data_IF_968123210401
#
_entry.id   IF_968123210401
#
_cell.length_a   1.000
_cell.length_b   1.000
_cell.length_c   1.000
_cell.angle_alpha   90.00
_cell.angle_beta   90.00
_cell.angle_gamma   90.00
#
_symmetry.space_group_name_H-M   'P 1'
#
loop_
_entity.id
_entity.type
_entity.pdbx_description
1 polymer ?
#
# COMPACT_ATOMS: atom_id res chain seq x y z
N UNK A 1 -2.35 -20.31 -6.65
CA UNK A 1 -3.50 -19.34 -6.94
C UNK A 1 -3.09 -18.35 -8.26
N UNK A 2 -3.87 -17.79 -8.99
CA UNK A 2 -3.65 -17.81 -10.20
C UNK A 2 -3.06 -16.30 -10.38
N UNK A 3 -2.68 -16.37 -11.52
CA UNK A 3 -1.40 -15.11 -12.02
C UNK A 3 -2.16 -13.80 -12.48
N UNK A 4 -3.50 -13.75 -12.66
CA UNK A 4 -4.18 -12.95 -13.22
C UNK A 4 -4.79 -11.92 -12.08
N UNK A 5 -4.81 -12.74 -11.14
CA UNK A 5 -5.54 -11.84 -9.61
C UNK A 5 -4.30 -11.24 -8.96
N UNK A 6 -2.62 -11.98 -8.91
CA UNK A 6 -1.76 -11.06 -8.25
C UNK A 6 -1.89 -9.40 -9.61
N UNK A 7 -1.84 -9.84 -10.25
CA UNK A 7 -1.97 -8.00 -10.88
C UNK A 7 -2.93 -7.04 -10.43
N UNK A 8 -4.10 -7.57 -10.27
CA UNK A 8 -5.19 -6.90 -9.54
C UNK A 8 -5.21 -6.09 -8.79
N UNK A 9 -4.60 -6.78 -6.98
CA UNK A 9 -3.98 -6.25 -5.89
C UNK A 9 -2.87 -5.18 -5.85
N UNK A 10 -2.06 -5.55 -7.32
CA UNK A 10 -0.85 -4.66 -7.50
C UNK A 10 -1.38 -3.23 -7.82
N UNK A 11 -2.31 -3.86 -8.83
CA UNK A 11 -2.65 -2.54 -9.60
C UNK A 11 -4.32 -1.72 -8.57
N UNK A 12 -4.96 -2.36 -7.73
CA UNK A 12 -5.49 -1.18 -6.66
C UNK A 12 -4.55 -0.73 -6.34
N UNK A 13 -3.79 -1.17 -5.85
CA UNK A 13 -2.66 -0.14 -4.63
C UNK A 13 -1.94 0.82 -5.82
N UNK A 14 -1.01 0.32 -7.06
CA UNK A 14 -1.28 1.30 -8.04
C UNK A 14 -2.24 1.92 -8.46
N UNK A 15 -3.94 2.28 -8.11
CA UNK A 15 -4.86 2.90 -8.38
C UNK A 15 -4.67 4.35 -7.17
N UNK A 16 -4.49 3.94 -6.09
CA UNK A 16 -4.33 4.71 -4.71
C UNK A 16 -3.17 5.54 -5.08
N UNK A 17 -1.80 4.65 -5.25
CA UNK A 17 -0.82 5.84 -5.66
C UNK A 17 -0.58 6.10 -6.69
N UNK A 18 -1.28 6.07 -7.91
CA UNK A 18 -1.09 7.08 -9.31
C UNK A 18 -2.15 8.14 -9.17
N UNK A 19 -3.46 7.39 -8.19
CA UNK A 19 -4.37 9.36 -7.95
C UNK A 19 -3.19 9.92 -6.95
N UNK A 20 -2.74 9.65 -6.32
CA UNK A 20 -1.36 10.51 -5.07
C UNK A 20 0.01 10.86 -6.19
N UNK A 21 0.20 10.39 -7.15
CA UNK A 21 1.23 10.19 -7.64
C UNK A 21 1.33 11.16 -8.73
N UNK A 22 0.11 11.52 -9.37
CA UNK A 22 0.05 12.77 -9.94
C UNK A 22 -0.15 14.05 -10.12
N UNK A 23 0.38 14.48 -8.57
CA UNK A 23 1.26 15.79 -9.07
C UNK A 23 2.56 15.86 -8.54
N UNK A 24 3.31 15.18 -9.43
CA UNK A 24 4.55 15.57 -10.00
C UNK A 24 4.97 14.92 -11.64
N UNK A 25 5.74 16.04 -11.93
CA UNK A 25 6.17 16.02 -13.37
C UNK A 25 7.91 16.42 -12.96
N UNK A 26 8.72 16.47 -13.88
CA UNK A 26 8.96 15.54 -15.42
C UNK A 26 10.53 15.14 -15.64
N UNK A 27 10.92 14.79 -16.76
CA UNK A 27 12.45 14.20 -17.09
C UNK A 27 12.99 13.16 -17.06
N UNK A 28 13.31 11.97 -17.54
CA UNK A 28 13.94 12.03 -19.09
C UNK A 28 14.10 10.81 -19.70
N UNK A 29 15.51 10.79 -20.77
CA UNK A 29 15.65 9.98 -21.91
C UNK A 29 16.37 8.89 -21.24
N UNK A 30 16.57 8.22 -22.21
CA UNK A 30 17.65 6.48 -22.41
C UNK A 30 17.27 5.16 -22.26
N UNK A 31 17.67 4.64 -23.92
CA UNK A 31 17.68 3.86 -24.61
C UNK A 31 18.70 3.21 -25.14
N UNK A 32 19.12 1.69 -24.79
CA UNK A 32 18.43 0.39 -25.10
C UNK A 32 19.57 -0.62 -24.29
N UNK A 33 19.15 -2.15 -24.59
CA UNK A 33 17.71 -2.85 -24.30
C UNK A 33 18.15 -4.38 -24.59
N UNK A 34 16.99 -4.73 -23.34
CA UNK A 34 17.34 -6.71 -23.62
C UNK A 34 16.04 -7.10 -22.49
N UNK A 35 15.66 -8.20 -22.69
CA UNK A 35 14.46 -9.09 -22.14
C UNK A 35 12.95 -8.39 -22.29
N UNK A 36 12.07 -9.18 -21.38
CA UNK A 36 10.86 -8.77 -21.68
C UNK A 36 10.57 -6.87 -21.16
N UNK A 37 11.73 -6.27 -20.70
CA UNK A 37 11.16 -5.26 -21.05
C UNK A 37 11.35 -4.76 -22.55
N UNK A 38 11.19 -5.34 -23.11
CA UNK A 38 11.21 -5.28 -24.66
C UNK A 38 10.10 -5.48 -25.69
N UNK A 39 9.41 -5.65 -25.10
CA UNK A 39 7.72 -5.95 -25.55
C UNK A 39 7.20 -4.56 -25.66
N UNK A 40 6.89 -3.72 -26.87
CA UNK A 40 6.06 -2.57 -27.21
C UNK A 40 4.98 -2.64 -26.43
N UNK A 41 5.23 -1.34 -25.09
CA UNK A 41 3.98 -1.62 -24.53
C UNK A 41 3.08 -0.40 -25.75
N UNK A 42 2.25 -0.78 -26.01
CA UNK A 42 1.33 0.60 -26.72
C UNK A 42 1.20 1.63 -25.95
N UNK A 43 1.30 2.93 -26.69
CA UNK A 43 1.21 4.20 -26.08
C UNK A 43 0.30 3.94 -24.86
N UNK A 44 1.32 4.39 -23.70
CA UNK A 44 0.62 4.79 -22.46
C UNK A 44 -0.30 5.92 -22.74
N UNK A 45 -1.98 5.86 -22.73
CA UNK A 45 -2.57 6.79 -22.27
C UNK A 45 -2.08 8.04 -22.12
N UNK A 46 -1.28 9.05 -22.46
CA UNK A 46 -0.62 10.02 -21.61
C UNK A 46 -1.96 10.93 -21.16
N UNK A 47 -2.55 10.25 -20.08
CA UNK A 47 -3.32 11.67 -18.90
C UNK A 47 -3.01 12.36 -19.04
N UNK A 48 -3.79 13.90 -19.80
CA UNK A 48 -3.24 15.01 -19.97
C UNK A 48 -3.72 15.78 -18.53
N UNK A 49 -2.83 15.47 -17.36
CA UNK A 49 -3.34 15.82 -16.40
C UNK A 49 -3.23 17.41 -16.30
N UNK A 50 -2.70 18.24 -18.17
CA UNK A 50 -2.90 19.52 -18.21
C UNK A 50 -3.91 19.93 -18.53
N UNK A 51 -4.13 18.89 -19.66
CA UNK A 51 -5.80 19.53 -20.19
C UNK A 51 -7.12 19.14 -19.13
N UNK A 52 -6.72 17.81 -17.85
CA UNK A 52 -7.86 17.04 -17.29
C UNK A 52 -8.50 18.75 -15.99
N UNK A 53 -6.80 18.80 -16.01
CA UNK A 53 -6.78 20.08 -14.95
C UNK A 53 -7.55 21.01 -15.19
N UNK A 54 -7.39 21.58 -16.34
CA UNK A 54 -7.56 22.57 -17.46
C UNK A 54 -9.57 22.52 -17.34
N UNK A 55 -9.83 21.53 -17.93
CA UNK A 55 -11.48 21.02 -18.45
C UNK A 55 -11.99 21.02 -16.78
N UNK A 56 -11.25 20.33 -15.45
CA UNK A 56 -12.16 20.55 -14.25
C UNK A 56 -11.97 21.98 -14.03
N UNK A 57 -10.49 23.12 -13.88
CA UNK A 57 -10.76 24.47 -13.38
C UNK A 57 -12.05 25.18 -14.46
N UNK A 58 -11.98 25.11 -15.63
CA UNK A 58 -13.17 25.37 -16.75
C UNK A 58 -14.42 24.92 -16.42
N UNK A 59 -14.89 23.90 -16.45
CA UNK A 59 -16.05 23.48 -16.07
C UNK A 59 -16.77 23.22 -14.68
N UNK A 60 -15.90 23.36 -13.47
CA UNK A 60 -16.32 23.09 -12.38
C UNK A 60 -15.93 23.77 -11.64
N UNK A 61 -14.53 24.55 -11.57
CA UNK A 61 -13.62 25.70 -10.84
C UNK A 61 -13.89 27.16 -10.53
N UNK A 62 -14.23 27.48 -12.15
CA UNK A 62 -14.21 29.21 -12.52
C UNK A 62 -12.78 28.99 -13.09
N UNK A 63 -12.51 29.96 -14.24
CA UNK A 63 -11.57 30.68 -14.34
C UNK A 63 -12.04 32.26 -14.11
N UNK A 64 -10.54 32.74 -13.28
CA UNK A 64 -10.57 33.98 -12.79
C UNK A 64 -11.12 35.48 -13.99
N UNK A 65 -11.97 35.73 -13.01
CA UNK A 65 -12.55 36.72 -14.83
C UNK A 65 -13.67 36.49 -15.36
N UNK A 66 -14.14 34.67 -15.20
CA UNK A 66 -15.37 34.93 -16.25
C UNK A 66 -16.37 34.51 -14.69
N UNK A 67 -17.83 35.10 -14.89
CA UNK A 67 -18.96 35.35 -14.17
C UNK A 67 -19.75 34.42 -15.01
N UNK A 68 -19.14 33.14 -16.30
CA UNK A 68 -20.76 32.25 -16.50
C UNK A 68 -20.60 31.03 -16.46
N UNK A 69 -18.97 30.74 -15.92
CA UNK A 69 -19.03 29.63 -15.42
C UNK A 69 -19.21 29.50 -13.51
N UNK A 70 -20.51 28.29 -13.43
CA UNK A 70 -20.43 28.30 -12.58
C UNK A 70 -19.71 28.19 -11.13
N UNK A 71 -18.93 28.82 -10.46
CA UNK A 71 -18.48 28.60 -9.04
C UNK A 71 -18.70 27.49 -8.25
N UNK A 72 -19.02 26.35 -8.38
CA UNK A 72 -19.34 25.17 -7.66
C UNK A 72 -18.56 25.18 -6.31
N UNK A 73 -18.78 25.46 -5.27
CA UNK A 73 -18.18 26.41 -4.46
C UNK A 73 -18.07 25.58 -2.83
N UNK A 74 -19.07 25.40 -1.92
CA UNK A 74 -18.26 24.76 -0.87
C UNK A 74 -19.35 23.32 -1.09
N UNK A 75 -20.47 23.08 -2.17
CA UNK A 75 -21.24 21.84 -2.48
C UNK A 75 -20.57 21.15 -3.37
N UNK A 76 -19.39 21.26 -3.90
CA UNK A 76 -18.83 20.76 -4.99
C UNK A 76 -17.73 20.03 -4.25
N UNK A 77 -16.99 20.62 -3.39
CA UNK A 77 -15.93 20.17 -2.40
C UNK A 77 -16.51 19.76 -1.64
N UNK A 78 -17.96 19.44 -1.09
CA UNK A 78 -18.43 18.53 -0.50
C UNK A 78 -18.69 17.24 -1.31
N UNK A 79 -19.13 17.11 -2.25
CA UNK A 79 -19.65 16.25 -3.18
C UNK A 79 -18.58 15.34 -3.31
N UNK A 80 -17.08 16.19 -4.09
CA UNK A 80 -16.14 15.33 -4.07
C UNK A 80 -15.32 14.75 -3.08
N UNK A 81 -15.72 14.95 -2.05
CA UNK A 81 -15.16 14.24 -0.66
C UNK A 81 -16.00 13.23 -0.41
N UNK A 82 -17.34 13.80 -0.62
CA UNK A 82 -18.26 12.38 -0.41
C UNK A 82 -18.21 11.35 -1.63
N UNK A 83 -17.68 11.27 -3.18
CA UNK A 83 -16.74 10.71 -4.12
C UNK A 83 -15.94 9.80 -3.75
N UNK A 84 -15.52 10.20 -3.07
CA UNK A 84 -13.89 9.98 -2.59
C UNK A 84 -14.01 8.84 -1.42
N UNK A 85 -14.80 9.72 -0.36
CA UNK A 85 -15.50 8.67 0.94
C UNK A 85 -16.20 7.33 0.50
N UNK A 86 -17.44 7.49 -0.61
CA UNK A 86 -17.70 6.27 -1.16
C UNK A 86 -17.33 5.61 -2.28
N UNK A 87 -16.14 5.90 -3.04
CA UNK A 87 -15.00 5.28 -3.41
C UNK A 87 -13.84 4.19 -2.70
N UNK A 88 -13.29 4.94 -1.29
CA UNK A 88 -12.74 3.87 -0.22
C UNK A 88 -13.11 2.99 -0.08
N UNK A 89 -14.98 3.22 0.38
CA UNK A 89 -15.73 1.97 0.89
C UNK A 89 -15.97 0.78 -0.35
N UNK A 90 -16.12 1.49 -1.72
CA UNK A 90 -16.22 0.60 -2.65
C UNK A 90 -14.99 -0.45 -2.66
N UNK A 91 -13.98 0.44 -2.83
CA UNK A 91 -12.52 -0.02 -3.10
C UNK A 91 -12.26 -1.05 -1.49
N UNK A 92 -12.57 -0.67 -0.67
CA UNK A 92 -12.30 -2.00 1.01
C UNK A 92 -13.57 -2.76 1.06
N UNK A 93 -14.43 -2.61 0.29
CA UNK A 93 -15.68 -4.01 0.16
C UNK A 93 -15.37 -4.99 -0.95
N UNK A 94 -14.67 -4.50 -2.24
CA UNK A 94 -14.34 -5.35 -3.41
C UNK A 94 -12.44 -6.25 -2.56
N UNK A 95 -11.98 -5.30 -2.40
CA UNK A 95 -10.13 -5.71 -1.95
C UNK A 95 -10.24 -5.99 -0.46
N UNK A 96 -11.08 -5.67 0.09
CA UNK A 96 -10.54 -6.29 1.86
C UNK A 96 -10.66 -7.29 2.37
N UNK A 97 -11.52 -8.30 1.50
CA UNK A 97 -11.57 -9.28 1.59
C UNK A 97 -10.48 -10.24 1.08
N UNK A 98 -9.57 -10.00 0.42
CA UNK A 98 -9.05 -10.59 -0.34
C UNK A 98 -7.43 -10.06 -0.07
N UNK A 99 -7.20 -8.64 0.08
CA UNK A 99 -5.62 -8.09 0.16
C UNK A 99 -5.97 -7.30 1.51
N UNK A 100 -7.16 -6.88 2.34
CA UNK A 100 -6.88 -6.09 3.62
C UNK A 100 -7.38 -7.25 4.95
N UNK A 101 -7.17 -8.35 4.43
CA UNK A 101 -7.30 -9.47 5.64
C UNK A 101 -6.48 -10.26 6.14
N UNK A 102 -6.20 -11.05 7.41
CA UNK A 102 -5.47 -11.62 7.44
C UNK A 102 -5.37 -12.96 7.30
N UNK A 103 -4.09 -13.27 6.89
CA UNK A 103 -3.75 -14.87 6.15
C UNK A 103 -5.03 -15.73 6.91
N UNK A 104 -5.55 -16.74 6.60
CA UNK A 104 -5.99 -17.99 6.97
C UNK A 104 -4.69 -18.84 7.24
N UNK A 105 -5.14 -20.14 8.31
CA UNK A 105 -4.49 -21.14 8.22
C UNK A 105 -3.78 -22.12 6.74
N UNK A 106 -4.52 -21.61 5.89
CA UNK A 106 -4.14 -22.68 4.57
C UNK A 106 -3.35 -21.24 3.77
N UNK A 107 -3.58 -20.34 3.98
CA UNK A 107 -2.54 -18.94 3.49
C UNK A 107 -1.18 -19.40 4.11
N UNK A 108 -1.09 -19.34 5.49
CA UNK A 108 0.01 -19.19 5.99
C UNK A 108 0.92 -20.69 5.37
N UNK A 109 0.55 -21.91 5.94
CA UNK A 109 0.30 -22.91 5.19
C UNK A 109 0.85 -23.01 4.10
N UNK A 110 0.06 -22.27 3.13
CA UNK A 110 1.28 -21.96 1.18
C UNK A 110 2.55 -20.83 1.57
N UNK A 111 2.40 -20.23 2.07
CA UNK A 111 3.28 -18.96 2.33
C UNK A 111 4.54 -19.59 3.26
N UNK A 112 4.24 -20.71 3.66
CA UNK A 112 6.06 -21.28 4.47
C UNK A 112 6.54 -22.31 3.55
N UNK A 113 5.56 -23.18 3.15
CA UNK A 113 5.59 -23.89 2.19
C UNK A 113 6.05 -23.36 0.73
N UNK A 114 6.17 -22.07 0.27
CA UNK A 114 6.65 -21.68 -0.83
C UNK A 114 7.84 -20.75 -0.17
N UNK A 115 7.78 -19.98 1.05
CA UNK A 115 9.21 -19.63 1.27
C UNK A 115 10.08 -20.75 2.14
N UNK A 116 9.75 -21.80 1.88
CA UNK A 116 10.51 -23.40 2.16
C UNK A 116 11.61 -23.48 0.56
N UNK A 117 10.97 -24.29 -0.29
CA UNK A 117 10.56 -24.24 -1.25
C UNK A 117 11.58 -22.81 -2.03
N UNK A 118 11.65 -21.84 -2.11
CA UNK A 118 12.50 -20.87 -2.64
C UNK A 118 13.69 -20.46 -2.22
N UNK A 119 13.89 -20.29 -0.55
CA UNK A 119 14.67 -19.73 0.15
C UNK A 119 15.41 -21.06 0.97
N UNK A 120 15.04 -21.90 1.38
CA UNK A 120 15.55 -22.80 1.96
C UNK A 120 15.20 -23.17 3.11
N UNK A 121 14.70 -22.13 3.90
CA UNK A 121 14.23 -21.58 5.49
C UNK A 121 13.06 -21.92 5.65
N UNK A 122 12.64 -22.90 6.53
CA UNK A 122 11.47 -22.96 7.46
C UNK A 122 10.98 -21.67 8.33
N UNK A 123 9.59 -21.56 8.39
CA UNK A 123 9.35 -20.45 9.48
C UNK A 123 9.33 -19.43 8.59
N UNK A 124 9.78 -18.98 7.61
CA UNK A 124 9.90 -17.72 6.68
C UNK A 124 8.55 -16.95 6.35
N UNK A 125 8.17 -15.98 6.90
CA UNK A 125 6.56 -15.95 6.39
C UNK A 125 6.89 -14.97 5.83
N UNK A 126 7.48 -13.56 5.97
CA UNK A 126 7.87 -12.81 4.72
C UNK A 126 8.84 -11.33 4.58
N UNK A 127 9.26 -10.68 4.51
CA UNK A 127 9.49 -9.32 4.56
C UNK A 127 8.95 -8.33 5.02
N UNK A 128 8.83 -7.73 6.74
CA UNK A 128 8.94 -6.88 7.19
C UNK A 128 9.44 -5.55 6.96
N UNK A 129 8.73 -4.08 6.54
CA UNK A 129 9.40 -3.19 5.96
C UNK A 129 8.63 -1.95 6.48
N UNK A 130 8.66 -0.55 6.36
CA UNK A 130 8.43 0.18 6.55
C UNK A 130 8.67 1.55 5.39
N UNK A 131 7.81 2.02 4.62
CA UNK A 131 8.26 2.63 3.57
C UNK A 131 7.38 4.07 3.58
N UNK A 132 8.00 5.32 3.22
CA UNK A 132 7.82 6.68 3.61
C UNK A 132 6.91 7.17 2.38
N UNK A 133 5.43 7.51 2.28
CA UNK A 133 5.24 8.43 1.37
C UNK A 133 4.89 9.81 1.88
N UNK A 134 5.40 10.74 0.37
CA UNK A 134 6.13 12.22 1.31
C UNK A 134 3.86 12.47 1.05
N UNK A 135 3.31 13.09 2.17
CA UNK A 135 2.41 13.99 1.60
C UNK A 135 2.51 15.42 1.26
N UNK A 136 2.45 15.81 -0.17
CA UNK A 136 2.25 16.78 -0.61
C UNK A 136 1.31 18.02 0.08
N UNK A 137 0.23 16.97 0.29
CA UNK A 137 -1.09 17.84 0.50
C UNK A 137 -1.24 17.92 1.81
N UNK A 138 -0.23 17.72 2.84
CA UNK A 138 -0.42 17.62 4.32
C UNK A 138 -0.97 18.76 4.98
N UNK A 139 -1.99 18.53 5.62
CA UNK A 139 -2.57 19.81 6.26
C UNK A 139 -1.49 20.79 7.00
N UNK A 140 -1.13 22.15 7.55
CA UNK A 140 -0.30 22.80 7.88
C UNK A 140 -0.47 22.64 9.29
N UNK A 141 -0.84 22.78 9.72
CA UNK A 141 -1.68 21.91 11.16
C UNK A 141 -0.50 20.30 11.99
N UNK A 142 -0.85 19.72 10.88
CA UNK A 142 -0.65 18.26 11.09
C UNK A 142 1.23 18.39 10.46
N UNK A 143 1.29 18.95 9.46
CA UNK A 143 2.89 18.97 9.01
C UNK A 143 4.07 19.09 9.84
N UNK A 144 3.97 19.30 10.83
CA UNK A 144 4.63 19.38 12.00
C UNK A 144 5.38 18.48 12.43
N UNK A 145 4.44 17.63 13.02
CA UNK A 145 4.53 16.16 12.92
C UNK A 145 4.56 14.66 11.93
N UNK A 146 4.24 15.40 10.91
CA UNK A 146 4.25 13.92 9.62
C UNK A 146 5.83 14.34 9.37
N UNK A 147 6.56 15.64 9.78
CA UNK A 147 7.73 16.06 9.05
C UNK A 147 9.11 15.50 9.59
N UNK A 148 9.32 14.36 9.06
CA UNK A 148 11.18 13.38 9.40
C UNK A 148 11.96 14.04 9.11
N UNK A 149 12.92 13.83 9.27
CA UNK A 149 14.32 13.64 8.55
C UNK A 149 14.17 13.99 7.32
N UNK A 150 13.32 13.61 6.16
CA UNK A 150 13.39 14.21 5.03
C UNK A 150 12.93 15.29 4.41
N UNK A 151 12.37 16.11 5.92
CA UNK A 151 12.22 18.10 5.99
C UNK A 151 10.83 18.27 4.88
N UNK A 152 10.40 16.88 4.23
CA UNK A 152 8.99 17.40 3.88
C UNK A 152 7.63 16.10 5.11
N UNK A 153 6.46 16.27 4.92
CA UNK A 153 5.40 15.43 5.26
C UNK A 153 5.48 14.46 4.74
N UNK A 154 5.30 13.60 6.15
CA UNK A 154 5.38 11.70 4.74
C UNK A 154 4.70 10.80 6.16
N UNK A 155 3.63 9.73 5.23
CA UNK A 155 2.90 9.02 5.73
C UNK A 155 3.72 7.65 5.41
N UNK A 156 3.93 6.84 7.17
CA UNK A 156 4.86 5.26 6.83
C UNK A 156 3.68 4.50 6.59
N UNK A 157 4.00 3.41 5.62
CA UNK A 157 3.56 2.24 5.74
C UNK A 157 4.00 1.21 6.03
N UNK A 158 3.69 0.36 7.51
CA UNK A 158 4.34 -0.62 7.57
C UNK A 158 3.46 -1.82 6.77
N UNK A 159 4.10 -2.78 6.12
CA UNK A 159 3.97 -3.91 5.46
C UNK A 159 4.06 -5.71 5.80
N UNK A 160 4.05 -6.52 5.72
CA UNK A 160 4.94 -7.77 5.06
C UNK A 160 4.37 -8.51 3.83
N UNK A 161 5.56 -8.56 3.25
CA UNK A 161 5.52 -8.53 1.74
C UNK A 161 6.10 -9.88 2.00
N UNK A 162 5.29 -11.16 0.74
CA UNK A 162 5.72 -12.23 0.38
C UNK A 162 7.25 -12.18 -1.08
N UNK A 163 7.50 -13.71 -1.10
CA UNK A 163 7.89 -13.69 -2.97
C UNK A 163 7.59 -13.12 -3.97
N UNK A 164 6.36 -13.29 -3.50
CA UNK A 164 4.95 -12.92 -4.46
C UNK A 164 4.87 -11.77 -4.70
N UNK A 165 5.35 -10.55 -4.06
CA UNK A 165 4.61 -9.09 -3.88
C UNK A 165 3.60 -9.27 -3.21
N UNK A 166 3.14 -10.40 -2.74
CA UNK A 166 1.97 -10.48 -1.82
C UNK A 166 1.79 -9.56 -0.65
N UNK A 167 0.79 -8.67 -0.29
CA UNK A 167 0.79 -7.83 0.93
C UNK A 167 -0.30 -8.90 1.92
N UNK A 168 0.45 -9.78 3.34
CA UNK A 168 -0.15 -10.17 4.26
C UNK A 168 -0.61 -9.45 5.52
N UNK A 169 0.26 -8.14 5.70
CA UNK A 169 -0.02 -7.23 6.75
C UNK A 169 0.15 -6.53 6.19
N UNK A 170 -0.89 -4.86 6.09
CA UNK A 170 -0.51 -3.70 5.76
C UNK A 170 -1.34 -2.62 6.83
N UNK A 171 -0.26 -1.57 7.16
CA UNK A 171 -0.91 -0.79 8.37
C UNK A 171 -0.30 0.66 7.91
N UNK A 172 -1.11 1.80 7.66
CA UNK A 172 -0.89 2.86 7.28
C UNK A 172 -1.56 4.03 8.44
N UNK A 173 -0.88 4.97 8.13
CA UNK A 173 -1.36 5.89 8.80
C UNK A 173 -0.08 6.86 9.81
N UNK A 174 1.00 6.16 10.27
CA UNK A 174 2.12 6.43 11.26
C UNK A 174 2.32 7.97 10.37
N UNK A 175 3.18 8.82 11.53
CA UNK A 175 4.00 9.64 11.08
C UNK A 175 5.28 9.82 10.54
N UNK A 176 5.68 10.36 9.72
CA UNK A 176 6.83 10.50 8.76
C UNK A 176 7.81 10.65 9.79
N UNK A 177 7.84 11.60 11.11
CA UNK A 177 8.62 11.59 12.06
C UNK A 177 9.63 10.23 12.56
N UNK A 178 8.68 9.27 13.02
CA UNK A 178 8.70 8.17 14.11
C UNK A 178 10.08 7.08 12.74
N UNK A 179 10.65 6.43 13.70
CA UNK A 179 11.75 5.37 12.83
C UNK A 179 10.72 4.09 12.97
N UNK A 180 11.33 3.18 12.51
CA UNK A 180 10.60 1.74 12.06
C UNK A 180 10.54 0.92 13.03
N UNK A 181 11.43 1.31 14.76
CA UNK A 181 10.89 0.61 15.33
C UNK A 181 9.80 0.97 16.21
N UNK A 182 9.10 1.93 15.99
CA UNK A 182 8.50 2.78 16.79
C UNK A 182 7.33 2.49 16.16
N UNK A 183 6.92 2.34 14.44
CA UNK A 183 6.04 1.90 14.02
C UNK A 183 5.81 0.21 14.44
N UNK A 184 6.88 -0.51 14.43
CA UNK A 184 6.75 -1.80 14.78
C UNK A 184 6.00 -1.15 16.41
N UNK A 185 6.06 -0.87 17.37
CA UNK A 185 6.12 -1.05 18.72
C UNK A 185 4.77 -0.47 18.81
N UNK A 186 3.77 0.27 17.41
CA UNK A 186 2.36 0.96 17.13
C UNK A 186 1.83 -0.21 16.23
N UNK A 187 2.64 -1.93 15.87
CA UNK A 187 2.11 -2.23 14.63
C UNK A 187 0.65 -3.13 15.51
N UNK A 188 -0.56 -3.11 14.64
CA UNK A 188 -1.15 -4.28 15.18
C UNK A 188 -0.63 -5.71 14.73
N UNK A 189 0.39 -5.83 13.88
CA UNK A 189 0.72 -7.08 13.65
C UNK A 189 1.81 -7.33 14.74
N UNK A 190 2.66 -6.87 15.58
CA UNK A 190 3.16 -7.09 16.58
C UNK A 190 2.08 -7.51 18.02
N UNK A 191 1.02 -6.03 18.09
CA UNK A 191 0.33 -6.18 18.83
C UNK A 191 -0.90 -7.74 18.82
N UNK A 192 -0.65 -8.51 17.52
CA UNK A 192 -0.87 -9.82 17.51
C UNK A 192 -0.25 -10.91 17.57
N UNK A 193 0.98 -10.67 17.57
CA UNK A 193 2.22 -11.77 17.93
C UNK A 193 2.43 -11.37 19.59
N UNK A 194 1.89 -10.78 20.32
CA UNK A 194 1.89 -10.23 21.57
C UNK A 194 0.38 -10.93 22.69
N UNK A 195 -0.41 -11.13 21.89
CA UNK A 195 -1.66 -11.69 22.05
C UNK A 195 -2.36 -12.80 21.95
N UNK A 196 -1.16 -13.89 21.51
CA UNK A 196 -1.38 -15.55 21.35
C UNK A 196 -2.48 -15.29 19.95
N UNK A 197 -2.71 -14.30 19.45
CA UNK A 197 -3.95 -14.82 18.32
C UNK A 197 -3.04 -15.37 17.03
N UNK A 198 -1.65 -14.64 16.48
CA UNK A 198 -0.74 -15.45 15.64
C UNK A 198 -0.08 -16.58 16.32
N UNK A 199 0.08 -17.22 17.30
CA UNK A 199 0.28 -18.54 18.01
C UNK A 199 -1.13 -19.37 17.33
N UNK A 200 -1.83 -18.79 17.87
CA UNK A 200 -3.75 -19.55 17.43
C UNK A 200 -3.41 -20.08 15.94
N UNK A 201 -3.26 -19.23 15.22
CA UNK A 201 -2.90 -18.93 13.84
C UNK A 201 -2.03 -20.25 13.41
N UNK A 202 -0.77 -20.28 13.63
CA UNK A 202 0.83 -20.93 13.81
C UNK A 202 -0.14 -22.46 13.80
N UNK A 203 -0.51 -23.09 14.85
CA UNK A 203 -0.93 -23.60 15.52
C UNK A 203 -2.22 -24.33 14.53
N UNK A 204 -3.02 -23.97 14.33
CA UNK A 204 -4.14 -24.25 13.01
C UNK A 204 -3.52 -24.56 11.87
N UNK A 205 -2.81 -24.13 11.28
CA UNK A 205 -2.14 -24.21 10.05
C UNK A 205 -0.84 -25.44 10.16
N UNK A 206 -0.51 -26.15 11.02
CA UNK A 206 0.02 -27.03 11.37
C UNK A 206 1.37 -27.01 10.87
N UNK A 207 1.96 -25.52 11.40
CA UNK A 207 3.48 -24.89 10.59
C UNK A 207 4.78 -24.55 11.84
N UNK A 208 4.25 -25.19 12.85
CA UNK A 208 5.03 -25.33 14.25
C UNK A 208 5.11 -26.72 14.96
N UNK A 209 6.03 -26.97 15.07
CA UNK A 209 7.33 -26.59 14.89
C UNK A 209 8.37 -26.56 14.06
N UNK A 210 9.02 -25.56 13.65
CA UNK A 210 9.82 -25.49 12.84
C UNK A 210 11.39 -25.10 13.12
N UNK A 211 12.46 -25.42 11.79
CA UNK A 211 13.74 -25.23 12.38
C UNK A 211 14.77 -24.40 11.96
N UNK A 212 15.57 -23.69 12.55
CA UNK A 212 16.48 -22.75 11.64
C UNK A 212 17.65 -22.97 12.28
N UNK A 213 19.03 -23.31 11.35
CA UNK A 213 19.98 -23.00 12.08
C UNK A 213 20.34 -24.94 13.03
N UNK A 214 19.63 -25.74 12.45
CA UNK A 214 19.21 -26.55 14.08
C UNK A 214 18.86 -26.15 15.17
N UNK A 215 18.48 -25.12 15.63
CA UNK A 215 17.30 -24.63 16.89
C UNK A 215 15.91 -25.04 16.03
N UNK A 216 14.91 -25.75 17.42
CA UNK A 216 13.58 -26.13 16.98
C UNK A 216 12.88 -24.44 17.21
N UNK A 217 12.25 -23.83 16.65
CA UNK A 217 11.39 -23.18 17.00
C UNK A 217 9.93 -23.69 17.64
N UNK A 218 9.35 -24.15 18.38
CA UNK A 218 7.78 -24.51 19.26
C UNK A 218 7.03 -23.41 20.02
N UNK A 219 5.60 -23.30 19.36
CA UNK A 219 4.93 -22.61 20.35
C UNK A 219 4.92 -22.82 21.42
N UNK A 220 5.86 -22.30 22.88
CA UNK A 220 5.77 -22.24 23.99
C UNK A 220 4.58 -21.65 24.51
N UNK A 221 3.72 -22.82 24.64
CA UNK A 221 2.50 -21.94 26.29
C UNK A 221 3.06 -21.38 27.00
N UNK A 222 2.71 -19.70 27.21
CA UNK A 222 3.40 -19.60 28.38
C UNK A 222 2.30 -19.24 29.28
#
# INVERSE_FOLDING_TARGET
MDANKRKIGVAALEAGWAFMSEMANDEDEGREATDHRKKPRSNRRKFRHGDARHCINRDYLGIRGDLATPLLGAEFKAMLRECCRQFDIAVKIIYAQEYLRLPTSDDLRSILQLHRHVHQVDGLFGSLDCSHTIWKNCPKAWAGSYTGKPGSPSIILEAVVDYHMFFWHASYGYTGNIGDLNVLAQSPLLERMVDGSFHTLENEASVVPFKIDNQEFTNVSS
#
